data_IF_297610634327
#
_entry.id   IF_297610634327
#
_cell.length_a   1.000
_cell.length_b   1.000
_cell.length_c   1.000
_cell.angle_alpha   90.00
_cell.angle_beta   90.00
_cell.angle_gamma   90.00
#
_symmetry.space_group_name_H-M   'P 1'
#
loop_
_entity.id
_entity.type
_entity.pdbx_description
1 polymer ?
#
# COMPACT_ATOMS: atom_id res chain seq x y z
N UNK A 1 -2.96 -5.07 -13.30
CA UNK A 1 -5.07 -5.56 -13.23
C UNK A 1 -4.84 -5.61 -14.33
N UNK A 2 -5.13 -4.69 -15.50
CA UNK A 2 -5.34 -4.78 -16.82
C UNK A 2 -5.21 -6.51 -17.68
N UNK A 3 -3.38 -7.52 -17.29
CA UNK A 3 -4.24 -8.53 -17.59
C UNK A 3 -4.34 -9.42 -16.91
N UNK A 4 -4.37 -9.27 -15.63
CA UNK A 4 -4.24 -10.55 -14.39
C UNK A 4 -5.88 -10.18 -14.08
N UNK A 5 -6.54 -9.37 -14.07
CA UNK A 5 -8.21 -9.13 -13.56
C UNK A 5 -9.05 -10.13 -14.52
N UNK A 6 -8.54 -9.99 -15.63
CA UNK A 6 -9.33 -11.47 -17.02
C UNK A 6 -9.58 -12.05 -16.23
N UNK A 7 -8.01 -13.09 -16.11
CA UNK A 7 -7.42 -14.34 -15.18
C UNK A 7 -8.42 -14.62 -14.00
N UNK A 8 -8.28 -13.61 -13.36
CA UNK A 8 -9.07 -13.89 -11.91
C UNK A 8 -10.58 -14.13 -11.95
N UNK A 9 -11.34 -12.94 -12.76
CA UNK A 9 -12.40 -13.04 -13.25
C UNK A 9 -13.03 -14.27 -13.76
N UNK A 10 -12.33 -14.68 -14.72
CA UNK A 10 -12.39 -15.95 -15.53
C UNK A 10 -12.38 -17.56 -14.57
N UNK A 11 -11.29 -17.21 -13.79
CA UNK A 11 -10.86 -18.43 -12.30
C UNK A 11 -12.45 -18.11 -11.09
N UNK A 12 -13.19 -16.91 -11.24
CA UNK A 12 -14.28 -17.05 -10.28
C UNK A 12 -13.81 -16.75 -8.69
N UNK A 13 -12.17 -16.40 -8.42
CA UNK A 13 -11.90 -16.10 -7.31
C UNK A 13 -10.10 -15.18 -7.89
N UNK A 14 -9.98 -14.48 -6.74
CA UNK A 14 -8.70 -14.02 -6.58
C UNK A 14 -8.71 -12.95 -5.49
N UNK A 15 -7.77 -12.59 -5.48
CA UNK A 15 -6.91 -11.49 -4.01
C UNK A 15 -5.51 -10.71 -4.64
N UNK A 16 -6.17 -9.58 -5.22
CA UNK A 16 -5.08 -8.33 -5.81
C UNK A 16 -5.19 -7.31 -5.09
N UNK A 17 -3.33 -7.07 -4.83
CA UNK A 17 -3.10 -6.28 -3.44
C UNK A 17 -2.59 -4.96 -4.07
N UNK A 18 -2.71 -4.11 -4.43
CA UNK A 18 -1.42 -3.08 -4.96
C UNK A 18 -1.09 -1.92 -3.36
N UNK A 19 0.08 -2.06 -4.04
CA UNK A 19 1.21 -1.21 -3.17
C UNK A 19 1.11 0.00 -3.19
N UNK A 20 0.27 0.98 -2.61
CA UNK A 20 0.60 2.64 -2.64
C UNK A 20 1.76 3.08 -1.44
N UNK A 21 0.99 4.05 -0.64
CA UNK A 21 2.13 4.68 0.36
C UNK A 21 1.14 5.65 1.60
N UNK A 22 1.65 6.40 2.13
CA UNK A 22 0.76 7.06 3.12
C UNK A 22 0.81 8.39 2.36
N UNK A 23 1.86 8.62 1.41
CA UNK A 23 1.12 9.50 0.57
C UNK A 23 0.25 9.29 -0.22
N UNK A 24 -0.44 8.47 -0.06
CA UNK A 24 -1.42 8.22 -1.21
C UNK A 24 -2.99 8.58 -0.19
N UNK A 25 -2.74 8.92 0.57
CA UNK A 25 -3.57 8.86 1.64
C UNK A 25 -3.80 10.41 2.22
N UNK A 26 -2.35 10.91 2.23
CA UNK A 26 -2.23 12.32 2.42
C UNK A 26 -1.31 12.68 1.64
N UNK A 27 -1.10 14.39 1.72
CA UNK A 27 -0.49 15.17 0.70
C UNK A 27 1.14 15.24 2.06
N UNK A 28 2.14 15.46 0.83
CA UNK A 28 3.47 15.90 1.61
C UNK A 28 4.08 16.69 0.58
N UNK A 29 5.15 17.69 1.37
CA UNK A 29 5.44 18.92 0.43
C UNK A 29 6.28 18.34 -0.05
N UNK A 30 7.14 19.12 -1.38
CA UNK A 30 8.02 18.81 -2.14
C UNK A 30 8.06 17.64 -2.72
N UNK A 31 7.05 16.68 -2.82
CA UNK A 31 6.87 15.37 -3.39
C UNK A 31 5.93 15.49 -4.19
N UNK A 32 4.56 16.23 -4.89
CA UNK A 32 3.86 16.19 -5.58
C UNK A 32 3.43 14.98 -6.78
N UNK A 33 4.63 14.69 -7.49
CA UNK A 33 4.24 13.57 -8.55
C UNK A 33 4.31 12.86 -7.92
N UNK A 34 4.80 12.10 -6.89
CA UNK A 34 5.25 11.07 -6.38
C UNK A 34 3.65 10.75 -5.35
N UNK A 35 3.09 11.79 -4.86
CA UNK A 35 2.14 11.82 -4.10
C UNK A 35 0.80 11.53 -5.21
N UNK A 36 0.66 12.14 -5.98
CA UNK A 36 -0.08 11.98 -7.42
C UNK A 36 -0.62 10.95 -7.85
N UNK A 37 0.98 9.89 -7.97
CA UNK A 37 0.82 8.85 -8.66
C UNK A 37 0.27 7.93 -7.62
N UNK A 38 0.88 8.07 -6.35
CA UNK A 38 0.42 6.82 -5.35
C UNK A 38 -1.41 7.69 -4.78
N UNK A 39 -2.01 8.30 -4.80
CA UNK A 39 -3.05 8.71 -4.80
C UNK A 39 -3.99 7.71 -6.14
N UNK A 40 -3.66 8.36 -7.06
CA UNK A 40 -3.81 6.97 -8.31
C UNK A 40 -3.75 5.58 -8.49
N UNK A 41 -3.21 5.09 -7.96
CA UNK A 41 -3.10 3.88 -7.38
C UNK A 41 -4.47 3.58 -6.04
N UNK A 42 -5.37 4.79 -5.54
CA UNK A 42 -6.19 4.68 -4.42
C UNK A 42 -7.10 4.39 -5.17
N UNK A 43 -7.81 5.40 -6.27
CA UNK A 43 -8.32 5.21 -7.22
C UNK A 43 -8.57 4.19 -7.79
N UNK A 44 -7.39 4.21 -8.64
CA UNK A 44 -7.46 2.37 -9.88
C UNK A 44 -7.35 0.98 -8.58
N UNK A 45 -7.58 1.40 -7.48
CA UNK A 45 -7.97 0.00 -6.35
C UNK A 45 -9.16 -0.22 -6.02
N UNK A 46 -9.86 0.81 -6.06
CA UNK A 46 -11.42 1.15 -5.72
C UNK A 46 -12.35 1.02 -6.83
N UNK A 47 -12.26 1.52 -8.14
CA UNK A 47 -12.46 1.09 -9.42
C UNK A 47 -12.47 -0.18 -9.23
N UNK A 48 -11.27 -0.92 -9.61
CA UNK A 48 -10.99 -2.37 -9.55
C UNK A 48 -12.07 -2.88 -9.10
N UNK A 49 -12.03 -2.77 -7.27
CA UNK A 49 -12.76 -3.61 -6.49
C UNK A 49 -13.99 -3.82 -7.29
N UNK A 50 -14.70 -2.76 -7.28
CA UNK A 50 -16.12 -2.36 -7.94
C UNK A 50 -16.35 -3.46 -8.94
N UNK A 51 -15.67 -3.24 -10.10
CA UNK A 51 -15.88 -3.82 -11.49
C UNK A 51 -15.82 -5.65 -11.06
N UNK A 52 -14.88 -5.86 -10.51
CA UNK A 52 -14.74 -7.55 -10.36
C UNK A 52 -15.54 -7.76 -9.07
N UNK A 53 -15.52 -7.56 -7.89
CA UNK A 53 -16.87 -8.42 -7.31
C UNK A 53 -17.95 -8.88 -7.30
N UNK A 54 -18.18 -8.80 -8.38
CA UNK A 54 -19.42 -9.86 -8.86
C UNK A 54 -18.52 -11.49 -9.51
N UNK A 55 -17.37 -11.44 -9.55
CA UNK A 55 -16.89 -12.67 -10.00
C UNK A 55 -16.05 -13.20 -8.60
N UNK A 56 -15.89 -12.51 -7.29
CA UNK A 56 -15.36 -12.79 -5.89
C UNK A 56 -13.76 -12.81 -5.92
N UNK A 57 -13.44 -11.71 -6.70
CA UNK A 57 -12.26 -11.01 -6.98
C UNK A 57 -12.13 -10.16 -6.34
N UNK A 58 -11.07 -10.25 -5.22
CA UNK A 58 -10.97 -8.76 -4.18
C UNK A 58 -9.81 -7.95 -4.52
N UNK A 59 -9.84 -6.81 -4.76
CA UNK A 59 -9.22 -5.71 -4.71
C UNK A 59 -8.50 -4.90 -3.90
N UNK A 60 -7.82 -4.50 -3.11
CA UNK A 60 -6.92 -3.88 -1.77
C UNK A 60 -5.91 -3.54 -2.03
N UNK A 61 -5.63 -2.07 -1.63
CA UNK A 61 -4.00 -1.10 -1.31
C UNK A 61 -3.59 -1.44 0.32
N UNK A 62 -2.51 -1.18 0.29
CA UNK A 62 -1.53 -1.28 1.60
C UNK A 62 -0.83 -0.14 1.26
N UNK A 63 -0.84 0.65 2.57
CA UNK A 63 -0.57 1.50 2.17
C UNK A 63 0.81 2.05 3.50
N UNK A 64 2.48 1.36 3.38
CA UNK A 64 3.63 1.79 3.91
C UNK A 64 4.31 2.86 4.12
N UNK A 65 4.29 3.21 5.60
CA UNK A 65 5.44 4.45 5.50
C UNK A 65 6.89 4.59 5.42
N UNK A 66 7.76 4.99 6.01
CA UNK A 66 9.19 4.82 5.40
C UNK A 66 9.19 2.98 5.88
N UNK A 67 10.00 2.29 4.94
CA UNK A 67 10.46 0.89 5.39
C UNK A 67 11.77 0.40 4.98
N UNK A 68 12.65 -0.03 5.68
CA UNK A 68 13.86 -0.40 5.79
C UNK A 68 14.32 -1.12 4.76
N UNK A 69 14.37 -0.07 3.80
CA UNK A 69 15.16 -1.16 2.22
C UNK A 69 15.68 0.19 1.58
N UNK A 70 16.45 -0.71 0.18
CA UNK A 70 17.29 0.45 -0.05
C UNK A 70 16.44 1.68 -0.94
N UNK A 71 15.14 1.55 -1.03
CA UNK A 71 14.41 3.08 -1.57
C UNK A 71 14.67 4.07 -0.43
N UNK A 72 14.82 3.96 0.88
CA UNK A 72 14.78 4.53 2.32
C UNK A 72 16.18 5.07 2.28
N UNK A 73 16.99 4.28 1.98
CA UNK A 73 18.74 5.02 2.00
C UNK A 73 19.19 5.69 0.61
N UNK A 74 18.23 5.39 -0.36
CA UNK A 74 18.49 6.65 -1.06
C UNK A 74 17.73 7.98 -1.12
N UNK A 75 16.55 7.63 -0.57
CA UNK A 75 15.80 8.93 -0.07
C UNK A 75 16.32 9.68 0.99
N UNK A 76 17.50 8.89 2.10
CA UNK A 76 18.48 9.58 2.90
C UNK A 76 19.31 10.16 2.39
N UNK A 77 19.76 9.53 1.57
CA UNK A 77 20.96 10.29 0.96
C UNK A 77 20.58 11.51 -0.33
N UNK A 78 19.56 11.35 -0.81
CA UNK A 78 18.37 12.65 -1.22
C UNK A 78 18.13 13.70 -0.30
N UNK A 79 17.55 13.11 0.81
CA UNK A 79 17.05 14.37 1.57
C UNK A 79 17.91 15.16 2.68
N UNK A 80 19.84 14.35 2.35
CA UNK A 80 20.02 14.95 3.82
C UNK A 80 19.79 14.91 5.16
N UNK A 81 19.36 13.57 5.22
CA UNK A 81 18.33 12.60 6.36
C UNK A 81 18.68 11.75 6.38
N UNK A 82 18.50 11.02 8.19
CA UNK A 82 19.04 9.83 8.27
C UNK A 82 17.39 9.14 9.41
N UNK A 83 17.93 7.65 9.49
CA UNK A 83 16.68 7.01 9.92
C UNK A 83 16.36 7.89 11.16
N UNK A 84 17.19 7.95 11.81
CA UNK A 84 16.74 8.65 13.05
C UNK A 84 15.92 9.95 12.91
N UNK A 85 16.41 10.72 11.98
CA UNK A 85 15.13 11.96 11.69
C UNK A 85 13.73 11.50 11.26
N UNK A 86 14.05 10.87 10.19
CA UNK A 86 12.98 10.73 9.36
C UNK A 86 12.09 9.43 10.01
N UNK A 87 12.64 8.80 11.14
CA UNK A 87 11.38 7.81 12.07
C UNK A 87 10.77 8.60 13.38
N UNK A 88 10.89 10.23 13.22
CA UNK A 88 10.61 11.26 14.54
C UNK A 88 9.28 11.14 14.32
N UNK A 89 9.09 10.87 12.86
CA UNK A 89 7.10 11.40 11.59
C UNK A 89 6.71 9.98 12.36
N UNK A 90 7.05 8.95 12.92
CA UNK A 90 6.37 7.87 13.10
C UNK A 90 6.28 7.46 14.64
N UNK A 91 4.79 7.25 15.03
CA UNK A 91 4.56 7.20 16.52
C UNK A 91 5.12 5.73 17.43
N UNK A 92 5.87 4.57 16.51
CA UNK A 92 6.35 3.48 16.95
C UNK A 92 7.95 3.83 17.17
N UNK A 93 8.30 4.88 16.49
CA UNK A 93 9.39 4.95 16.53
C UNK A 93 10.62 4.64 15.85
N UNK A 94 10.00 4.38 14.58
CA UNK A 94 11.08 3.02 13.83
C UNK A 94 9.98 3.29 12.14
N UNK A 95 11.44 2.95 11.18
CA UNK A 95 10.96 2.34 10.11
C UNK A 95 9.96 0.74 9.77
N UNK A 96 9.49 0.69 9.33
CA UNK A 96 8.46 -0.10 9.21
C UNK A 96 10.24 -1.27 8.50
N UNK A 97 9.89 -2.54 8.91
CA UNK A 97 10.40 -4.01 8.39
C UNK A 97 9.70 -5.31 6.97
N UNK A 98 10.12 -5.19 6.05
CA UNK A 98 9.55 -5.86 5.33
C UNK A 98 8.62 -6.81 5.87
N UNK A 99 8.87 -7.44 6.65
CA UNK A 99 7.89 -8.44 7.33
C UNK A 99 6.47 -7.77 8.01
N UNK A 100 7.06 -6.64 8.45
CA UNK A 100 5.75 -5.81 8.72
C UNK A 100 4.55 -6.02 7.77
N UNK A 101 5.04 -5.19 6.60
CA UNK A 101 4.36 -5.43 4.99
C UNK A 101 3.59 -6.50 5.10
N UNK A 102 4.75 -7.32 4.37
CA UNK A 102 4.21 -8.83 4.45
C UNK A 102 3.25 -9.74 4.64
N UNK A 103 3.42 -9.80 6.54
CA UNK A 103 2.49 -9.87 7.30
C UNK A 103 1.02 -9.38 6.81
N UNK A 104 0.43 -8.51 6.87
CA UNK A 104 -0.79 -7.77 5.91
C UNK A 104 -0.63 -8.03 5.26
N UNK A 105 -0.04 -8.46 3.75
CA UNK A 105 0.16 -9.18 2.17
C UNK A 105 -0.58 -10.54 2.11
N UNK A 106 0.02 -11.12 2.79
CA UNK A 106 -0.52 -12.60 3.36
C UNK A 106 -1.75 -12.71 3.83
N UNK A 107 -1.85 -11.95 4.98
CA UNK A 107 -3.42 -11.68 5.46
C UNK A 107 -4.46 -11.36 4.25
N UNK A 108 -4.46 -10.42 3.40
CA UNK A 108 -5.21 -10.10 2.59
C UNK A 108 -5.01 -11.16 1.35
N UNK A 109 -4.05 -11.68 0.98
CA UNK A 109 -3.85 -12.89 0.28
C UNK A 109 -4.77 -13.85 0.48
N UNK A 110 -5.12 -14.37 1.83
CA UNK A 110 -5.97 -15.54 2.50
C UNK A 110 -6.94 -15.79 2.17
N UNK A 111 -7.72 -16.53 2.58
CA UNK A 111 -9.35 -16.66 2.44
C UNK A 111 -9.45 -15.88 4.09
N UNK A 112 -8.83 -15.94 4.91
CA UNK A 112 -9.21 -14.98 6.13
C UNK A 112 -9.81 -13.40 5.78
N UNK A 113 -9.46 -13.43 4.70
CA UNK A 113 -10.16 -12.02 4.27
C UNK A 113 -11.26 -11.75 3.10
N UNK A 114 -11.87 -12.86 2.88
CA UNK A 114 -12.79 -13.28 2.22
C UNK A 114 -14.11 -12.02 1.72
N UNK A 115 -14.16 -11.35 2.32
CA UNK A 115 -14.98 -10.21 2.85
C UNK A 115 -14.11 -9.09 2.73
N UNK A 116 -13.50 -9.00 2.54
CA UNK A 116 -12.38 -7.72 2.32
C UNK A 116 -11.92 -7.18 0.82
N UNK A 117 -13.04 -6.33 0.20
CA UNK A 117 -12.50 -5.55 -0.73
C UNK A 117 -12.25 -3.98 -1.22
N UNK A 118 -11.89 -3.59 -1.86
CA UNK A 118 -11.69 -1.98 -1.38
C UNK A 118 -11.00 -1.16 -0.88
N UNK A 119 -10.82 -1.84 0.52
CA UNK A 119 -9.91 -1.36 1.55
C UNK A 119 -8.54 -1.13 1.37
N UNK A 120 -8.26 0.09 1.99
CA UNK A 120 -7.26 1.52 2.18
C UNK A 120 -6.61 0.77 3.31
N UNK A 121 -5.46 0.13 3.63
CA UNK A 121 -4.84 -0.34 4.87
C UNK A 121 -3.58 0.09 5.25
N UNK A 122 -3.31 1.03 6.22
CA UNK A 122 -1.62 1.51 6.66
C UNK A 122 -1.12 0.27 7.30
N UNK A 123 -0.17 0.51 7.00
CA UNK A 123 1.05 -0.20 7.77
C UNK A 123 1.97 0.87 7.85
N UNK A 124 1.84 1.39 8.98
CA UNK A 124 2.35 3.39 9.56
C UNK A 124 3.14 2.93 10.69
N UNK A 125 3.28 2.27 11.15
CA UNK A 125 3.60 2.31 12.64
C UNK A 125 2.71 3.82 13.29
N UNK A 126 1.58 3.96 13.28
CA UNK A 126 0.80 5.11 13.77
C UNK A 126 0.90 6.63 12.59
N UNK A 127 1.49 6.86 11.80
CA UNK A 127 1.94 8.02 10.83
C UNK A 127 0.80 8.87 10.66
N UNK A 128 -0.41 8.01 10.37
CA UNK A 128 -1.60 9.05 9.92
C UNK A 128 -3.07 8.47 10.91
N UNK A 129 -2.54 8.20 11.46
CA UNK A 129 -3.63 8.07 12.87
C UNK A 129 -4.36 9.56 13.32
#
# INVERSE_FOLDING_TARGET
>A
MKYVLPVLTNQGYGSVINTSSVGGLAGSAGVAPYVTSKHAVVGLTKTAALEVASANVRVNSIHPSPVNTRMMRSLEEGLQADEATMSKGIPLGRYGEADDIAKLVLFLASDDSTFITGGQYRVDGGMGA
#
